data_IF_511367101631
#
_entry.id   IF_511367101631
#
_cell.length_a   1.000
_cell.length_b   1.000
_cell.length_c   1.000
_cell.angle_alpha   90.00
_cell.angle_beta   90.00
_cell.angle_gamma   90.00
#
_symmetry.space_group_name_H-M   'P 1'
#
loop_
_entity.id
_entity.type
_entity.pdbx_description
1 polymer ?
#
# COMPACT_ATOMS: atom_id res chain seq x y z
N UNK A 1 28.72 66.25 -8.68
CA UNK A 1 29.39 65.08 -9.46
C UNK A 1 30.48 64.37 -8.95
N UNK A 2 30.15 62.76 -8.79
CA UNK A 2 30.37 61.73 -8.35
C UNK A 2 29.54 61.06 -7.50
N UNK A 3 29.20 59.54 -8.45
CA UNK A 3 30.01 58.46 -9.71
C UNK A 3 29.97 57.44 -9.20
N UNK A 4 29.48 56.55 -10.53
CA UNK A 4 28.63 55.60 -11.01
C UNK A 4 29.45 54.47 -10.53
N UNK A 5 29.68 53.31 -9.69
CA UNK A 5 29.78 52.25 -9.93
C UNK A 5 29.10 50.81 -9.77
N UNK A 6 29.17 50.66 -11.16
CA UNK A 6 28.67 49.14 -11.90
C UNK A 6 28.22 48.30 -10.71
N UNK A 7 27.00 47.41 -10.60
CA UNK A 7 26.90 46.26 -10.49
C UNK A 7 26.88 45.55 -11.65
N UNK A 8 28.00 44.52 -11.56
CA UNK A 8 28.03 43.36 -12.59
C UNK A 8 26.96 42.25 -12.27
N UNK A 9 26.02 42.50 -13.62
CA UNK A 9 24.92 41.22 -13.48
C UNK A 9 25.34 39.79 -13.65
N UNK A 10 27.00 39.48 -14.07
CA UNK A 10 26.72 38.12 -13.99
C UNK A 10 27.33 37.25 -13.19
N UNK A 11 27.73 37.79 -11.89
CA UNK A 11 28.40 37.17 -10.39
C UNK A 11 26.69 37.01 -9.63
N UNK A 12 25.87 37.21 -10.42
CA UNK A 12 24.55 36.77 -9.57
C UNK A 12 23.90 34.93 -10.46
N UNK A 13 23.91 34.91 -11.67
CA UNK A 13 24.05 33.99 -12.33
C UNK A 13 24.80 32.50 -12.05
N UNK A 14 26.26 32.57 -11.65
CA UNK A 14 27.05 31.58 -11.61
C UNK A 14 26.64 31.28 -9.79
N UNK A 15 26.50 31.89 -9.48
CA UNK A 15 25.76 31.74 -7.60
C UNK A 15 24.62 30.83 -7.79
N UNK A 16 23.92 31.36 -8.68
CA UNK A 16 22.16 30.64 -8.00
C UNK A 16 22.47 29.15 -9.12
N UNK A 17 23.40 29.07 -10.24
CA UNK A 17 23.99 27.50 -10.59
C UNK A 17 24.60 27.03 -10.23
N UNK A 18 25.30 27.26 -9.21
CA UNK A 18 26.12 26.85 -8.32
C UNK A 18 25.31 26.34 -6.60
N UNK A 19 24.38 27.48 -6.48
CA UNK A 19 23.52 26.80 -5.62
C UNK A 19 22.49 25.43 -5.80
N UNK A 20 22.40 25.59 -6.90
CA UNK A 20 21.33 24.51 -7.69
C UNK A 20 21.89 23.11 -7.58
N UNK A 21 23.31 23.34 -8.21
CA UNK A 21 24.20 22.38 -7.71
C UNK A 21 23.97 21.76 -6.60
N UNK A 22 24.63 22.49 -6.38
CA UNK A 22 24.61 22.21 -4.78
C UNK A 22 23.18 21.67 -3.96
N UNK A 23 22.06 21.83 -4.18
CA UNK A 23 21.02 21.40 -3.75
C UNK A 23 20.36 20.42 -4.45
N UNK A 24 20.89 19.78 -5.87
CA UNK A 24 20.88 18.28 -6.43
C UNK A 24 21.74 17.19 -5.77
N UNK A 25 23.47 17.92 -5.53
CA UNK A 25 23.86 17.27 -5.35
C UNK A 25 23.65 16.61 -3.08
N UNK A 26 22.78 17.80 -2.60
CA UNK A 26 21.71 17.12 -1.29
C UNK A 26 20.87 16.37 -1.26
N UNK A 27 20.03 16.26 -2.66
CA UNK A 27 18.91 15.53 -2.67
C UNK A 27 19.30 14.09 -2.84
N UNK A 28 20.41 13.93 -3.62
CA UNK A 28 21.64 12.70 -4.17
C UNK A 28 21.78 12.54 -2.96
N UNK A 29 22.59 12.69 -1.97
CA UNK A 29 23.12 12.50 -0.72
C UNK A 29 21.90 12.02 0.02
N UNK A 30 20.82 12.55 0.62
CA UNK A 30 20.05 12.69 1.40
C UNK A 30 19.15 11.63 0.84
N UNK A 31 18.91 10.54 -0.54
CA UNK A 31 18.73 9.51 -1.17
C UNK A 31 19.66 8.39 -0.54
N UNK A 32 20.54 8.73 -0.10
CA UNK A 32 21.96 7.40 -0.20
C UNK A 32 21.68 7.38 1.29
N UNK A 33 21.42 8.03 2.47
CA UNK A 33 21.56 7.52 3.93
C UNK A 33 19.84 6.92 4.31
N UNK A 34 20.10 5.67 4.28
CA UNK A 34 18.83 4.99 4.64
C UNK A 34 17.92 5.88 5.82
N UNK A 35 16.92 6.06 5.91
CA UNK A 35 16.27 6.45 7.53
C UNK A 35 16.85 5.69 8.45
N UNK A 36 17.04 6.54 9.67
CA UNK A 36 17.50 6.02 10.75
C UNK A 36 16.88 5.22 11.23
N UNK A 37 17.04 3.79 11.10
CA UNK A 37 16.07 2.69 11.65
C UNK A 37 15.98 1.35 10.73
N UNK A 38 16.75 1.31 9.58
CA UNK A 38 17.03 0.29 8.48
C UNK A 38 17.79 -0.43 9.07
N UNK A 39 17.97 -1.54 9.73
CA UNK A 39 18.86 -2.28 10.07
C UNK A 39 19.53 -2.79 8.82
N UNK A 40 21.24 -2.40 9.14
CA UNK A 40 21.83 -2.45 7.58
C UNK A 40 21.96 -4.00 6.91
N UNK A 41 21.16 -4.34 6.39
CA UNK A 41 21.23 -5.51 5.09
C UNK A 41 22.52 -6.57 4.96
N UNK A 42 22.27 -7.66 5.51
CA UNK A 42 23.68 -8.34 5.06
C UNK A 42 24.76 -8.02 3.71
N UNK A 43 25.40 -7.46 3.79
CA UNK A 43 25.99 -6.78 2.40
C UNK A 43 26.73 -7.90 1.18
N UNK A 44 26.83 -9.31 1.94
CA UNK A 44 26.99 -10.15 0.91
C UNK A 44 26.08 -10.94 0.64
N UNK A 45 24.66 -10.36 1.17
CA UNK A 45 22.91 -10.89 0.47
C UNK A 45 22.99 -10.71 -0.84
N UNK A 46 22.41 -11.54 -2.13
CA UNK A 46 22.71 -11.33 -3.37
C UNK A 46 20.92 -10.90 -3.75
N UNK A 47 20.84 -9.59 -4.61
CA UNK A 47 20.20 -8.65 -4.91
C UNK A 47 18.93 -9.97 -5.43
N UNK A 48 18.98 -11.16 -6.22
CA UNK A 48 17.75 -11.82 -6.72
C UNK A 48 17.48 -12.62 -5.31
N UNK A 49 18.19 -12.88 -4.13
CA UNK A 49 17.84 -13.31 -3.21
C UNK A 49 16.82 -12.39 -2.12
N UNK A 50 17.54 -11.29 -2.21
CA UNK A 50 16.71 -9.78 -1.41
C UNK A 50 14.86 -10.40 -2.38
N UNK A 51 14.86 -9.76 -3.64
CA UNK A 51 13.86 -9.95 -4.51
C UNK A 51 13.16 -11.22 -4.30
N UNK A 52 13.62 -12.49 -4.63
CA UNK A 52 13.37 -13.46 -4.36
C UNK A 52 12.63 -13.97 -2.54
N UNK A 53 12.77 -13.70 -2.12
CA UNK A 53 12.46 -13.62 -0.67
C UNK A 53 11.27 -12.29 -0.57
N UNK A 54 11.59 -11.55 -1.28
CA UNK A 54 10.46 -10.78 -0.78
C UNK A 54 9.35 -10.52 -1.55
N UNK A 55 9.21 -11.62 -2.63
CA UNK A 55 8.38 -12.28 -3.77
C UNK A 55 7.42 -13.40 -2.58
N UNK A 56 8.22 -14.11 -2.20
CA UNK A 56 8.10 -15.53 -1.70
C UNK A 56 7.39 -15.10 -0.45
N UNK A 57 7.25 -13.49 0.71
CA UNK A 57 7.13 -13.08 1.44
C UNK A 57 5.36 -12.89 1.20
N UNK A 58 4.99 -11.85 0.17
CA UNK A 58 3.55 -11.67 -0.84
C UNK A 58 3.37 -12.63 -0.70
N UNK A 59 3.72 -13.69 -1.77
CA UNK A 59 2.90 -14.81 -2.19
C UNK A 59 2.39 -15.94 -0.76
N UNK A 60 3.67 -16.17 -0.04
CA UNK A 60 3.32 -16.82 1.25
C UNK A 60 2.01 -16.39 1.95
N UNK A 61 2.15 -15.18 2.19
CA UNK A 61 1.02 -14.31 2.78
C UNK A 61 -0.46 -14.69 2.54
N UNK A 62 -0.43 -14.62 1.08
CA UNK A 62 -1.84 -15.14 0.79
C UNK A 62 -1.86 -16.15 0.48
N UNK A 63 -0.97 -17.65 0.80
CA UNK A 63 -1.18 -18.88 0.85
C UNK A 63 -1.72 -19.11 2.39
N UNK A 64 -0.90 -18.52 3.44
CA UNK A 64 -1.28 -18.72 4.63
C UNK A 64 -3.05 -17.68 4.98
N UNK A 65 -3.34 -16.81 4.46
CA UNK A 65 -4.06 -16.04 4.39
C UNK A 65 -5.37 -16.86 4.16
N UNK A 66 -4.93 -17.39 2.71
CA UNK A 66 -6.27 -18.25 1.80
C UNK A 66 -6.82 -19.83 2.94
N UNK A 67 -5.41 -20.31 3.35
CA UNK A 67 -5.40 -21.51 4.42
C UNK A 67 -6.26 -21.27 5.26
N UNK A 68 -5.70 -20.35 6.26
CA UNK A 68 -6.81 -20.03 7.77
C UNK A 68 -8.12 -19.70 7.21
N UNK A 69 -8.20 -18.89 6.32
CA UNK A 69 -9.82 -18.23 5.97
C UNK A 69 -10.53 -19.72 5.68
N UNK A 70 -9.95 -21.00 4.87
CA UNK A 70 -11.14 -21.94 4.38
C UNK A 70 -11.01 -22.42 5.64
N UNK A 71 -10.24 -22.48 6.82
CA UNK A 71 -9.99 -23.47 8.03
C UNK A 71 -11.21 -22.80 8.83
N UNK A 72 -11.34 -21.22 9.03
CA UNK A 72 -12.22 -20.39 10.55
C UNK A 72 -13.04 -20.91 9.11
N UNK A 73 -13.55 -20.44 7.82
CA UNK A 73 -15.12 -20.75 6.94
C UNK A 73 -15.61 -22.06 7.28
N UNK A 74 -14.88 -23.06 7.68
CA UNK A 74 -15.48 -24.66 7.40
C UNK A 74 -15.63 -25.14 8.64
N UNK A 75 -15.05 -24.19 9.66
CA UNK A 75 -14.78 -24.39 11.18
C UNK A 75 -16.41 -24.28 11.67
N UNK A 76 -16.44 -22.64 11.16
CA UNK A 76 -17.58 -21.55 11.41
C UNK A 76 -18.79 -22.43 10.86
N UNK A 77 -18.69 -22.48 9.64
CA UNK A 77 -20.03 -23.64 9.30
C UNK A 77 -20.18 -24.67 10.00
N UNK A 78 -19.15 -25.88 10.10
CA UNK A 78 -19.35 -27.05 11.27
C UNK A 78 -20.07 -26.59 12.11
N UNK A 79 -19.61 -25.51 12.95
CA UNK A 79 -20.70 -24.93 14.21
C UNK A 79 -21.36 -24.34 14.12
N UNK A 80 -22.42 -23.99 12.81
CA UNK A 80 -23.71 -23.31 12.66
C UNK A 80 -23.66 -22.00 13.03
N UNK A 81 -22.44 -21.56 12.70
CA UNK A 81 -22.29 -20.01 12.60
C UNK A 81 -22.56 -19.28 11.92
N UNK A 82 -23.61 -17.84 12.05
CA UNK A 82 -24.09 -17.18 10.76
C UNK A 82 -23.21 -16.83 9.65
N UNK A 83 -23.33 -16.60 8.87
CA UNK A 83 -22.65 -16.01 7.25
C UNK A 83 -21.71 -14.76 7.46
N UNK A 84 -22.49 -13.72 8.19
CA UNK A 84 -21.67 -12.71 8.37
C UNK A 84 -20.70 -12.54 9.59
N UNK A 85 -20.62 -13.73 10.66
CA UNK A 85 -19.76 -13.66 11.18
C UNK A 85 -18.69 -14.72 10.98
N UNK A 86 -18.91 -15.96 9.64
CA UNK A 86 -17.57 -16.50 9.54
C UNK A 86 -17.17 -15.41 8.60
N UNK A 87 -17.90 -14.99 7.82
CA UNK A 87 -16.99 -13.80 6.87
C UNK A 87 -16.08 -12.97 7.58
N UNK A 88 -16.50 -12.06 8.35
CA UNK A 88 -15.52 -11.57 9.28
C UNK A 88 -14.34 -12.36 9.97
N UNK A 89 -14.91 -13.34 11.00
CA UNK A 89 -13.71 -14.03 11.32
C UNK A 89 -12.72 -14.42 10.22
N UNK A 90 -13.17 -15.21 8.93
CA UNK A 90 -12.11 -15.55 8.17
C UNK A 90 -11.48 -14.21 7.79
N UNK A 91 -11.64 -13.22 7.31
CA UNK A 91 -11.03 -12.26 6.79
C UNK A 91 -10.08 -11.98 7.78
N UNK A 92 -10.93 -11.27 8.97
CA UNK A 92 -10.11 -11.12 10.31
C UNK A 92 -8.75 -11.71 10.48
N UNK A 93 -8.99 -13.14 10.80
CA UNK A 93 -8.18 -14.15 11.11
C UNK A 93 -6.89 -14.64 9.94
N UNK A 94 -7.08 -14.71 8.57
CA UNK A 94 -7.02 -15.01 7.82
C UNK A 94 -5.42 -13.61 7.34
N UNK A 95 -6.07 -12.22 7.81
CA UNK A 95 -5.29 -11.35 7.31
C UNK A 95 -4.17 -11.10 8.30
N UNK A 96 -4.52 -11.58 9.56
CA UNK A 96 -3.78 -11.24 10.71
C UNK A 96 -2.86 -12.54 10.91
N UNK A 97 -2.85 -13.76 10.76
CA UNK A 97 -1.99 -14.78 11.01
C UNK A 97 -1.09 -14.65 9.14
N UNK A 98 -1.93 -14.87 8.43
CA UNK A 98 -1.21 -14.57 6.74
C UNK A 98 -0.06 -13.37 6.47
N UNK A 99 -0.60 -12.03 7.00
CA UNK A 99 0.58 -11.15 6.70
C UNK A 99 0.83 -10.53 8.21
N UNK A 100 0.30 -10.36 8.83
CA UNK A 100 1.26 -9.93 10.79
C UNK A 100 1.76 -10.68 10.77
N UNK A 101 1.59 -11.65 11.22
CA UNK A 101 2.01 -13.11 12.05
C UNK A 101 3.38 -13.86 10.72
N UNK A 102 2.52 -13.96 9.19
CA UNK A 102 4.37 -14.52 8.97
C UNK A 102 5.23 -13.17 8.48
N UNK A 103 4.99 -12.66 8.45
CA UNK A 103 5.76 -10.75 8.57
C UNK A 103 6.85 -10.83 9.33
N UNK A 104 5.87 -11.04 10.97
CA UNK A 104 6.47 -11.39 12.21
C UNK A 104 7.56 -12.09 12.58
N UNK A 105 6.78 -13.65 12.21
CA UNK A 105 8.06 -14.77 11.96
C UNK A 105 9.10 -14.42 11.41
N UNK A 106 8.85 -13.58 10.12
CA UNK A 106 10.10 -13.21 9.42
C UNK A 106 11.36 -12.68 9.85
N UNK A 107 10.50 -11.22 10.69
CA UNK A 107 11.59 -10.10 11.09
C UNK A 107 11.80 -10.91 12.56
N UNK A 108 11.28 -11.83 13.43
CA UNK A 108 11.65 -12.01 14.59
C UNK A 108 13.06 -13.34 14.02
N UNK A 109 12.48 -13.98 12.75
CA UNK A 109 13.57 -15.25 12.59
C UNK A 109 15.15 -14.36 12.18
N UNK A 110 14.84 -13.27 11.63
CA UNK A 110 16.23 -12.36 11.49
C UNK A 110 16.56 -11.50 12.23
N UNK A 111 16.09 -11.96 13.98
CA UNK A 111 16.46 -11.36 14.82
C UNK A 111 16.64 -10.32 15.29
N UNK A 112 15.37 -9.55 15.16
CA UNK A 112 14.81 -8.33 15.45
C UNK A 112 14.05 -9.11 16.50
N UNK A 113 14.30 -8.14 17.77
CA UNK A 113 13.30 -7.99 19.07
C UNK A 113 12.13 -7.26 18.71
N UNK A 114 11.09 -7.21 19.63
CA UNK A 114 10.12 -6.13 19.64
C UNK A 114 10.17 -4.49 19.22
N UNK A 115 11.44 -4.38 19.72
CA UNK A 115 11.92 -2.85 19.86
C UNK A 115 12.22 -2.46 17.78
N UNK A 116 13.06 -3.49 18.00
CA UNK A 116 13.60 -3.67 16.29
C UNK A 116 12.63 -3.60 15.48
N UNK A 117 11.82 -4.39 15.53
CA UNK A 117 10.67 -4.47 14.63
C UNK A 117 9.64 -2.98 14.25
N UNK A 118 9.64 -2.96 15.45
CA UNK A 118 8.78 -1.61 15.47
C UNK A 118 9.48 -0.64 14.77
N UNK A 119 10.68 -0.54 15.60
CA UNK A 119 11.69 0.59 14.82
C UNK A 119 11.91 0.53 12.65
N UNK A 120 12.38 -1.01 12.52
CA UNK A 120 12.13 -1.57 11.12
C UNK A 120 10.70 -0.83 10.43
N UNK A 121 9.47 -1.31 10.96
CA UNK A 121 8.58 -0.74 10.43
C UNK A 121 8.24 0.97 10.45
N UNK A 122 8.91 1.39 11.04
CA UNK A 122 8.62 2.95 11.56
C UNK A 122 7.57 3.43 12.05
N UNK A 123 7.05 2.01 13.17
CA UNK A 123 5.38 1.71 14.04
C UNK A 123 5.48 3.26 14.90
N UNK A 124 4.78 4.83 14.59
CA UNK A 124 4.55 5.82 15.54
C UNK A 124 3.74 6.64 14.96
N UNK A 125 2.56 7.16 16.29
CA UNK A 125 1.52 7.85 16.03
C UNK A 125 2.32 8.86 14.54
N UNK A 126 1.31 9.51 14.02
CA UNK A 126 1.62 10.51 12.83
C UNK A 126 1.83 11.66 13.80
N UNK A 127 2.43 12.50 13.31
CA UNK A 127 2.62 14.14 13.48
C UNK A 127 1.26 15.23 12.78
N UNK A 128 1.33 15.87 13.19
CA UNK A 128 0.24 16.76 12.47
C UNK A 128 0.60 17.14 11.23
N UNK A 129 2.00 17.24 10.55
CA UNK A 129 2.16 17.71 9.66
C UNK A 129 2.05 16.45 8.58
N UNK A 130 1.71 15.04 9.61
CA UNK A 130 1.88 13.71 8.89
C UNK A 130 0.46 13.16 8.48
N UNK A 131 -0.24 13.93 9.35
CA UNK A 131 -2.03 14.18 9.05
C UNK A 131 -2.39 14.35 7.74
N UNK A 132 -1.77 15.94 7.47
CA UNK A 132 -1.80 16.52 6.05
C UNK A 132 -1.23 15.75 5.39
N UNK A 133 -0.28 14.81 5.44
CA UNK A 133 0.53 14.35 4.15
C UNK A 133 -0.55 12.33 4.11
N UNK A 134 -1.84 12.33 5.19
CA UNK A 134 -2.29 11.20 4.98
C UNK A 134 -3.92 12.05 4.27
N UNK A 135 -4.03 13.33 4.28
CA UNK A 135 -5.19 13.74 3.76
C UNK A 135 -4.63 13.70 2.12
N UNK A 136 -3.16 14.76 1.66
CA UNK A 136 -2.94 14.84 0.73
C UNK A 136 -2.54 13.30 -0.24
N UNK A 137 -2.40 12.61 0.67
CA UNK A 137 -1.91 11.13 -0.12
C UNK A 137 -2.94 10.46 -0.55
N UNK A 138 -4.54 10.67 0.63
CA UNK A 138 -5.46 10.24 -0.44
C UNK A 138 -5.88 10.93 -1.49
N UNK A 139 -6.10 12.02 -1.30
CA UNK A 139 -6.50 13.03 -2.13
C UNK A 139 -5.55 12.84 -3.81
N UNK A 140 -4.47 11.99 -3.34
CA UNK A 140 -3.42 11.95 -4.91
C UNK A 140 -4.09 10.59 -5.10
N UNK A 141 -4.22 9.39 -3.82
CA UNK A 141 -4.52 7.77 -4.61
C UNK A 141 -5.66 7.95 -5.39
N UNK A 142 -6.58 8.88 -5.10
CA UNK A 142 -7.98 8.96 -5.96
C UNK A 142 -7.90 9.44 -7.10
N UNK A 143 -6.85 10.87 -7.36
CA UNK A 143 -6.93 11.59 -8.44
C UNK A 143 -6.09 10.81 -9.54
N UNK A 144 -5.38 9.89 -8.97
CA UNK A 144 -4.51 9.02 -9.49
C UNK A 144 -5.30 8.03 -10.46
N UNK A 145 -6.10 7.26 -9.52
CA UNK A 145 -7.63 5.98 -9.47
C UNK A 145 -8.29 6.78 -10.21
N UNK A 146 -8.94 7.94 -10.18
CA UNK A 146 -9.64 8.35 -11.77
C UNK A 146 -9.38 8.86 -12.83
N UNK A 147 -8.26 9.04 -12.48
CA UNK A 147 -7.63 9.57 -14.06
C UNK A 147 -6.93 8.05 -15.08
N UNK A 148 -6.80 7.12 -14.29
CA UNK A 148 -5.97 6.13 -14.78
C UNK A 148 -7.68 5.53 -15.14
N UNK A 149 -8.86 5.56 -14.91
CA UNK A 149 -10.33 4.84 -14.65
C UNK A 149 -10.70 5.37 -15.70
N UNK A 150 -10.76 6.59 -16.35
CA UNK A 150 -11.07 7.52 -17.38
C UNK A 150 -10.31 7.05 -18.66
N UNK A 151 -9.07 6.82 -18.45
CA UNK A 151 -8.33 6.39 -19.84
C UNK A 151 -8.59 4.77 -19.98
N UNK A 152 -8.77 3.98 -18.67
CA UNK A 152 -8.94 2.60 -18.93
C UNK A 152 -10.63 2.16 -18.90
N UNK A 153 -11.45 3.18 -18.80
CA UNK A 153 -12.93 2.90 -19.79
C UNK A 153 -13.12 3.26 -21.15
N UNK A 154 -11.59 3.78 -21.78
CA UNK A 154 -12.22 3.59 -23.47
C UNK A 154 -10.76 2.71 -23.91
N UNK A 155 -9.95 1.61 -23.58
CA UNK A 155 -9.30 0.45 -23.98
C UNK A 155 -9.43 -0.37 -23.26
N UNK A 156 -9.73 -0.84 -22.41
CA UNK A 156 -9.68 -1.78 -21.57
C UNK A 156 -11.21 -2.58 -21.33
N UNK A 157 -11.61 -3.56 -21.66
CA UNK A 157 -12.83 -4.22 -21.28
C UNK A 157 -13.09 -4.02 -20.02
N UNK A 158 -14.28 -3.65 -19.29
CA UNK A 158 -15.17 -3.18 -17.94
C UNK A 158 -14.19 -4.17 -16.82
N UNK A 159 -13.69 -3.48 -16.19
CA UNK A 159 -13.43 -3.85 -14.62
C UNK A 159 -13.77 -5.43 -14.37
N UNK A 160 -12.67 -6.59 -13.84
CA UNK A 160 -13.46 -7.47 -13.04
C UNK A 160 -14.79 -7.40 -11.95
N UNK A 161 -15.62 -7.96 -11.66
CA UNK A 161 -16.06 -7.62 -10.30
C UNK A 161 -15.46 -8.12 -9.55
N UNK A 162 -15.54 -6.79 -8.06
CA UNK A 162 -14.87 -7.05 -6.97
C UNK A 162 -15.69 -8.07 -6.24
N UNK A 163 -15.37 -9.17 -5.65
CA UNK A 163 -16.01 -10.29 -4.90
C UNK A 163 -16.12 -9.72 -3.44
N UNK A 164 -15.63 -8.69 -3.22
CA UNK A 164 -15.71 -8.32 -1.87
C UNK A 164 -16.90 -6.98 -1.79
N UNK A 165 -16.66 -6.28 -3.04
CA UNK A 165 -17.90 -5.23 -3.37
C UNK A 165 -19.30 -5.81 -3.41
N UNK A 166 -19.47 -7.41 -4.55
CA UNK A 166 -20.58 -8.18 -4.47
C UNK A 166 -21.27 -8.07 -2.93
N UNK A 167 -20.17 -8.55 -2.53
CA UNK A 167 -20.86 -9.78 -1.06
C UNK A 167 -21.06 -8.53 -0.10
N UNK A 168 -21.10 -7.24 -0.39
CA UNK A 168 -21.35 -5.96 0.56
C UNK A 168 -22.47 -5.33 -0.34
N UNK A 169 -22.80 -5.78 -2.27
CA UNK A 169 -24.36 -5.38 -2.14
C UNK A 169 -24.81 -6.43 -1.88
N UNK A 170 -24.49 -7.40 -1.91
CA UNK A 170 -26.10 -8.94 -1.30
C UNK A 170 -25.93 -8.68 -0.27
N UNK A 171 -25.18 -7.76 1.01
CA UNK A 171 -25.20 -8.30 2.24
C UNK A 171 -25.18 -6.86 2.80
N UNK A 172 -26.12 -5.78 2.45
CA UNK A 172 -25.66 -4.32 3.38
C UNK A 172 -25.58 -4.26 4.76
N UNK A 173 -26.37 -4.87 4.99
CA UNK A 173 -26.43 -4.94 7.04
C UNK A 173 -24.64 -5.35 7.15
N UNK A 174 -24.03 -6.00 6.55
CA UNK A 174 -22.97 -6.71 7.03
C UNK A 174 -21.60 -5.03 6.58
N UNK A 175 -22.46 -4.15 5.82
CA UNK A 175 -21.21 -3.22 5.09
C UNK A 175 -20.84 -2.38 6.54
N UNK A 176 -20.98 -2.28 7.98
CA UNK A 176 -20.67 -1.40 9.18
C UNK A 176 -19.30 -2.09 9.48
N UNK A 177 -19.79 -3.53 9.41
CA UNK A 177 -19.03 -4.72 9.82
C UNK A 177 -17.54 -4.78 8.98
N UNK A 178 -17.92 -4.55 7.61
CA UNK A 178 -17.07 -4.96 6.90
C UNK A 178 -15.73 -4.15 6.67
N UNK A 179 -16.47 -2.10 6.86
CA UNK A 179 -15.88 -1.06 6.54
C UNK A 179 -15.06 -1.00 8.24
N UNK A 180 -15.43 -1.85 8.82
CA UNK A 180 -14.51 -1.71 10.58
C UNK A 180 -13.16 -2.70 9.82
N UNK A 181 -13.56 -3.81 9.45
CA UNK A 181 -12.39 -4.64 9.16
C UNK A 181 -11.58 -4.09 8.51
N UNK A 182 -12.21 -3.46 7.32
CA UNK A 182 -11.21 -2.71 6.02
C UNK A 182 -10.18 -1.89 6.81
N UNK A 183 -10.76 -0.80 7.94
CA UNK A 183 -10.24 -0.10 8.30
C UNK A 183 -9.46 -0.64 9.49
N UNK A 184 -9.69 -1.41 10.22
CA UNK A 184 -8.66 -1.95 11.14
C UNK A 184 -7.95 -3.29 11.22
N UNK A 185 -8.35 -3.87 9.77
CA UNK A 185 -7.81 -5.55 10.19
C UNK A 185 -6.67 -5.45 8.42
N UNK A 186 -7.72 -5.30 7.66
CA UNK A 186 -7.09 -5.44 6.16
C UNK A 186 -5.98 -3.96 5.98
N UNK A 187 -6.39 -2.89 5.67
CA UNK A 187 -5.41 -2.20 5.49
C UNK A 187 -4.14 -1.94 6.40
N UNK A 188 -4.16 -2.28 7.73
CA UNK A 188 -3.06 -2.28 8.48
C UNK A 188 -2.13 -3.58 8.27
N UNK A 189 -2.74 -4.30 7.93
CA UNK A 189 -2.03 -6.01 7.79
C UNK A 189 -1.20 -6.03 6.16
N UNK A 190 -2.11 -5.28 5.38
CA UNK A 190 -1.70 -5.55 4.13
C UNK A 190 -0.09 -4.04 4.19
N UNK A 191 -0.58 -3.18 4.58
CA UNK A 191 0.78 -2.20 4.71
C UNK A 191 2.36 -2.67 5.20
N UNK A 192 1.29 -3.62 6.95
CA UNK A 192 2.40 -3.97 7.43
C UNK A 192 3.18 -5.21 6.42
N UNK A 193 2.76 -5.68 5.81
CA UNK A 193 3.32 -7.00 4.87
C UNK A 193 4.27 -6.18 3.83
N UNK A 194 3.35 -5.55 2.78
CA UNK A 194 3.87 -4.98 1.89
C UNK A 194 4.67 -3.63 2.22
N UNK A 195 4.28 -2.97 2.51
CA UNK A 195 5.40 -1.58 2.84
C UNK A 195 6.17 -1.80 3.98
N UNK A 196 5.64 -1.98 5.07
CA UNK A 196 6.51 -2.51 6.10
C UNK A 196 7.70 -3.81 6.15
N UNK A 197 7.03 -4.76 5.67
CA UNK A 197 8.25 -6.35 4.91
C UNK A 197 9.34 -5.93 4.14
N UNK A 198 7.83 -6.20 2.94
CA UNK A 198 8.65 -5.76 1.74
C UNK A 198 9.06 -5.05 1.07
N UNK A 199 8.78 -4.42 1.37
CA UNK A 199 9.20 -2.63 0.87
C UNK A 199 10.57 -2.69 1.21
N UNK A 200 10.16 -2.65 2.85
CA UNK A 200 11.82 -2.10 3.31
C UNK A 200 13.06 -3.23 3.43
N UNK A 201 12.31 -4.62 3.41
CA UNK A 201 13.61 -5.68 2.93
C UNK A 201 14.27 -5.67 1.33
N UNK A 202 13.50 -4.85 0.46
CA UNK A 202 13.60 -4.18 -0.87
C UNK A 202 15.15 -2.98 -0.56
N UNK A 203 14.28 -2.08 -0.06
CA UNK A 203 15.60 -1.11 0.61
C UNK A 203 16.85 -1.54 1.25
N UNK A 204 16.78 -2.47 1.57
CA UNK A 204 18.12 -2.98 2.62
C UNK A 204 19.32 -2.84 1.03
N UNK A 205 19.01 -3.12 -0.29
CA UNK A 205 19.53 -3.50 -1.42
C UNK A 205 19.13 -2.87 -2.42
N UNK A 206 18.22 -2.37 -2.68
CA UNK A 206 17.91 -0.56 -4.13
C UNK A 206 17.76 0.47 -3.15
N UNK A 207 17.82 1.59 -3.72
CA UNK A 207 17.43 2.65 -3.82
C UNK A 207 16.01 2.77 -3.77
N UNK A 208 15.55 3.91 -3.21
CA UNK A 208 13.80 4.30 -3.42
C UNK A 208 12.89 3.51 -4.21
N UNK A 209 13.10 4.18 -5.33
CA UNK A 209 12.38 4.21 -6.71
C UNK A 209 12.23 2.86 -7.06
N UNK A 210 13.14 2.26 -7.34
CA UNK A 210 13.03 0.37 -7.94
C UNK A 210 12.62 0.20 -6.63
N UNK A 211 12.79 0.02 -5.21
CA UNK A 211 12.40 -0.54 -4.30
C UNK A 211 10.50 -0.71 -4.01
N UNK A 212 9.82 0.61 -3.95
CA UNK A 212 8.52 0.95 -3.86
C UNK A 212 8.10 0.79 -5.51
N UNK A 213 8.39 0.61 -6.73
CA UNK A 213 8.00 0.11 -7.57
C UNK A 213 7.99 -1.73 -7.96
N UNK A 214 8.73 -2.52 -7.21
CA UNK A 214 9.04 -3.71 -6.99
C UNK A 214 8.19 -4.37 -5.80
N UNK A 215 7.47 -3.59 -5.04
CA UNK A 215 6.48 -3.59 -4.05
C UNK A 215 5.43 -3.27 -4.23
N UNK A 216 5.01 -2.04 -5.46
CA UNK A 216 3.69 -2.06 -5.66
C UNK A 216 3.61 -2.99 -6.89
N UNK A 217 3.89 -3.89 -7.50
CA UNK A 217 4.25 -4.73 -8.42
C UNK A 217 3.61 -6.02 -7.64
N UNK A 218 4.44 -6.23 -6.61
CA UNK A 218 4.20 -7.57 -5.77
C UNK A 218 3.20 -7.59 -5.17
N UNK A 219 2.44 -6.06 -4.73
CA UNK A 219 1.02 -5.84 -4.41
C UNK A 219 0.24 -5.88 -5.02
N UNK A 220 0.13 -5.65 -6.59
CA UNK A 220 -0.82 -6.24 -7.42
C UNK A 220 -0.93 -7.34 -7.89
N UNK A 221 0.21 -8.28 -7.94
CA UNK A 221 -0.07 -9.32 -8.84
C UNK A 221 -0.68 -10.46 -7.56
N UNK A 222 -0.60 -10.10 -5.91
CA UNK A 222 -1.66 -11.19 -5.29
C UNK A 222 -2.76 -10.97 -5.49
N UNK A 223 -2.84 -9.51 -5.66
CA UNK A 223 -4.31 -9.54 -5.95
C UNK A 223 -5.33 -10.09 -7.17
N UNK A 224 -4.02 -10.78 -7.94
CA UNK A 224 -4.89 -11.28 -9.33
C UNK A 224 -6.03 -11.92 -9.19
N UNK A 225 -5.51 -12.99 -7.80
CA UNK A 225 -6.25 -14.06 -7.23
C UNK A 225 -7.74 -13.88 -6.99
N UNK A 226 -7.80 -12.35 -6.73
CA UNK A 226 -9.16 -11.84 -6.68
C UNK A 226 -10.28 -12.02 -7.74
N UNK A 227 -9.34 -12.23 -9.66
CA UNK A 227 -10.09 -12.19 -10.84
C UNK A 227 -10.00 -13.24 -10.92
N UNK A 228 -10.22 -14.73 -10.19
CA UNK A 228 -9.88 -15.34 -10.63
C UNK A 228 -11.45 -16.29 -11.61
N UNK A 229 -11.23 -16.64 -12.63
CA UNK A 229 -12.24 -16.68 -13.69
C UNK A 229 -12.52 -15.22 -15.07
N UNK A 230 -11.93 -14.54 -15.03
CA UNK A 230 -12.28 -13.34 -16.14
C UNK A 230 -10.51 -12.61 -15.81
N UNK A 231 -9.91 -13.36 -17.44
CA UNK A 231 -8.30 -13.06 -17.73
C UNK A 231 -8.34 -11.51 -17.88
N UNK A 232 -9.95 -11.14 -18.76
CA UNK A 232 -9.71 -9.32 -19.23
C UNK A 232 -9.63 -8.44 -17.88
N UNK A 233 -10.50 -8.63 -17.26
CA UNK A 233 -10.38 -7.97 -15.72
C UNK A 233 -9.01 -7.81 -15.19
N UNK A 234 -8.24 -9.17 -14.98
CA UNK A 234 -7.11 -9.20 -14.28
C UNK A 234 -5.99 -7.74 -14.70
N UNK A 235 -6.39 -7.79 -15.94
CA UNK A 235 -5.02 -6.30 -16.69
C UNK A 235 -5.84 -5.41 -16.30
N UNK A 236 -7.65 -4.68 -16.21
CA UNK A 236 -7.52 -3.91 -15.41
C UNK A 236 -7.10 -3.63 -14.07
N UNK A 237 -7.24 -4.69 -13.27
CA UNK A 237 -7.11 -4.56 -11.76
C UNK A 237 -5.13 -4.25 -11.35
N UNK A 238 -4.78 -4.91 -12.46
CA UNK A 238 -3.71 -4.26 -12.32
C UNK A 238 -2.64 -2.95 -12.44
N UNK A 239 -3.38 -2.37 -13.71
CA UNK A 239 -3.51 -1.04 -14.21
C UNK A 239 -3.76 -0.06 -13.08
N UNK A 240 -5.26 -0.55 -12.05
CA UNK A 240 -4.96 0.40 -10.89
C UNK A 240 -4.64 0.27 -9.28
N UNK A 241 -3.98 -1.04 -9.52
CA UNK A 241 -3.13 -1.76 -8.02
C UNK A 241 -2.24 -1.31 -7.95
N UNK A 242 -1.07 -1.47 -9.14
CA UNK A 242 0.26 -0.83 -9.40
C UNK A 242 0.24 0.88 -8.75
N UNK A 243 -0.51 1.31 -9.83
CA UNK A 243 -0.11 2.93 -9.37
C UNK A 243 -0.64 3.24 -7.65
N UNK A 244 -1.88 2.62 -7.12
CA UNK A 244 -2.73 2.58 -5.83
C UNK A 244 -0.98 2.10 -5.02
N UNK A 245 -0.60 1.07 -5.45
CA UNK A 245 0.37 0.52 -4.74
C UNK A 245 1.60 1.70 -4.66
N UNK A 246 2.20 2.43 -6.23
CA UNK A 246 3.36 3.31 -5.62
C UNK A 246 2.60 4.53 -4.89
N UNK A 247 1.56 4.75 -4.98
CA UNK A 247 1.35 5.99 -4.19
C UNK A 247 1.75 5.88 -2.62
N UNK A 248 1.09 4.61 -2.39
CA UNK A 248 1.14 4.14 -0.42
C UNK A 248 2.75 4.02 -0.66
N UNK A 249 3.68 3.76 -1.54
CA UNK A 249 5.05 2.86 -1.15
C UNK A 249 5.77 4.19 -1.04
N UNK A 250 5.70 5.03 -1.89
CA UNK A 250 6.36 7.10 -1.58
C UNK A 250 5.72 7.69 -0.49
N UNK A 251 4.37 7.34 0.02
CA UNK A 251 4.06 7.93 0.96
C UNK A 251 4.39 7.09 2.54
N UNK A 252 4.81 5.76 2.10
CA UNK A 252 5.66 5.22 3.18
C UNK A 252 6.84 5.76 3.12
N UNK A 253 7.78 6.01 2.10
CA UNK A 253 9.52 6.60 1.68
C UNK A 253 9.21 7.78 2.42
N UNK A 254 8.19 8.24 2.13
CA UNK A 254 8.22 9.93 2.25
C UNK A 254 8.40 10.08 3.90
N UNK A 255 7.12 9.14 4.18
CA UNK A 255 7.17 9.67 5.71
C UNK A 255 8.20 8.75 6.96
N UNK A 256 8.64 7.64 6.45
CA UNK A 256 9.55 7.07 7.73
C UNK A 256 8.33 5.88 8.29
N UNK A 257 7.26 6.38 8.65
CA UNK A 257 5.76 5.91 9.27
C UNK A 257 4.76 5.00 8.22
N UNK A 258 4.81 4.07 8.92
CA UNK A 258 3.66 2.76 8.21
C UNK A 258 2.87 3.32 9.15
N UNK A 259 2.33 3.84 9.42
CA UNK A 259 0.62 4.32 10.08
C UNK A 259 0.34 5.03 8.98
N UNK A 260 0.86 5.92 8.27
CA UNK A 260 0.34 7.08 7.53
C UNK A 260 -0.23 6.23 6.31
N UNK A 261 0.37 5.21 5.36
CA UNK A 261 0.39 4.95 4.55
C UNK A 261 -0.96 3.73 4.99
N UNK A 262 -0.77 3.22 6.06
CA UNK A 262 -2.33 2.69 6.69
C UNK A 262 -3.29 3.48 6.80
N UNK A 263 -3.52 4.48 7.16
CA UNK A 263 -4.46 5.45 7.46
C UNK A 263 -5.02 6.09 5.79
N UNK A 264 -4.12 6.32 4.78
CA UNK A 264 -4.76 6.40 3.53
C UNK A 264 -5.14 5.76 2.84
N UNK A 265 -4.80 4.02 3.09
CA UNK A 265 -5.40 2.97 2.40
C UNK A 265 -6.78 2.36 3.04
N UNK A 266 -6.76 2.77 4.59
CA UNK A 266 -7.76 2.08 5.44
C UNK A 266 -8.72 3.23 5.10
N UNK A 267 -8.53 4.60 5.07
CA UNK A 267 -9.56 5.44 4.22
C UNK A 267 -9.99 5.40 3.27
N UNK A 268 -9.36 4.71 2.12
CA UNK A 268 -9.70 4.21 0.46
C UNK A 268 -10.63 3.46 0.58
N UNK A 269 -10.45 1.87 1.30
CA UNK A 269 -11.39 0.90 1.20
C UNK A 269 -12.63 1.28 2.08
N UNK A 270 -12.51 1.39 3.18
CA UNK A 270 -14.33 2.50 3.92
C UNK A 270 -14.89 3.28 3.41
N UNK A 271 -14.17 3.93 2.22
CA UNK A 271 -15.18 4.94 1.83
C UNK A 271 -15.37 3.89 0.57
N UNK A 272 -14.86 3.21 0.07
CA UNK A 272 -15.28 2.37 -1.32
C UNK A 272 -16.82 1.60 -0.70
N UNK A 273 -16.41 1.30 0.35
CA UNK A 273 -17.74 0.09 1.41
C UNK A 273 -18.99 1.04 1.77
N UNK A 274 -18.88 1.87 2.10
CA UNK A 274 -19.68 3.20 2.49
C UNK A 274 -20.30 3.72 1.57
N UNK A 275 -19.88 4.35 0.02
CA UNK A 275 -20.35 4.57 -0.75
C UNK A 275 -21.51 3.45 -1.60
N UNK A 276 -20.93 2.12 -1.32
CA UNK A 276 -21.89 1.24 -1.61
C UNK A 276 -23.14 1.39 -0.64
N UNK A 277 -23.39 1.69 0.25
CA UNK A 277 -24.35 1.53 1.55
C UNK A 277 -24.66 3.05 1.27
N UNK A 278 -24.72 4.18 0.86
CA UNK A 278 -25.29 5.44 0.70
C UNK A 278 -25.92 5.54 -0.83
N UNK A 279 -24.94 5.17 -1.79
CA UNK A 279 -25.95 5.23 -3.08
C UNK A 279 -26.86 4.58 -3.47
N UNK A 280 -27.32 3.38 -2.63
CA UNK A 280 -28.06 2.10 -3.04
C UNK A 280 -27.19 1.04 -4.53
N UNK A 281 -28.17 -0.02 -5.05
CA UNK A 281 -27.43 -0.81 -6.05
C UNK A 281 -26.59 -0.19 -7.17
N UNK A 282 -27.32 0.86 -7.55
CA UNK A 282 -26.95 2.13 -8.86
C UNK A 282 -26.13 3.24 -8.44
N UNK A 283 -25.99 4.04 -7.88
CA UNK A 283 -24.91 4.50 -7.92
C UNK A 283 -24.12 4.40 -6.32
N UNK A 284 -24.02 3.60 -5.69
CA UNK A 284 -22.96 2.30 -5.28
C UNK A 284 -21.90 1.84 -6.31
N UNK A 285 -22.48 1.25 -7.26
CA UNK A 285 -22.12 0.88 -8.53
C UNK A 285 -21.14 1.93 -9.19
N UNK A 286 -22.16 3.03 -9.68
CA UNK A 286 -21.64 4.00 -10.22
C UNK A 286 -20.35 4.50 -9.83
N UNK A 287 -20.12 4.55 -8.25
CA UNK A 287 -18.86 5.14 -7.42
C UNK A 287 -17.77 4.08 -6.97
N UNK A 288 -18.34 2.63 -7.72
CA UNK A 288 -17.14 1.63 -7.63
C UNK A 288 -16.30 1.36 -8.97
N UNK A 289 -17.23 2.18 -10.01
CA UNK A 289 -17.09 2.34 -11.67
C UNK A 289 -16.50 3.49 -11.46
N UNK A 290 -16.70 4.64 -10.84
CA UNK A 290 -15.97 5.70 -11.04
C UNK A 290 -14.01 5.69 -9.93
N UNK A 291 -14.40 5.34 -9.31
CA UNK A 291 -12.96 5.00 -8.20
C UNK A 291 -13.25 3.59 -8.12
N UNK A 292 -12.23 2.82 -9.20
CA UNK A 292 -11.57 1.80 -8.76
C UNK A 292 -10.64 1.67 -8.01
N UNK A 293 -10.42 0.50 -7.39
CA UNK A 293 -9.07 0.29 -6.41
C UNK A 293 -9.75 -0.58 -5.12
N UNK A 294 -10.64 -1.52 -5.29
CA UNK A 294 -11.08 -2.57 -3.90
C UNK A 294 -9.93 -3.53 -4.05
N UNK A 295 -8.99 -3.68 -3.28
CA UNK A 295 -8.28 -4.58 -2.73
C UNK A 295 -9.10 -5.69 -1.88
#
# INVERSE_FOLDING_TARGET
MDGSSDRDPAKGDASRFEDAKRAVHRVDAATAEPPDGTAPGNPDESLLRTVGVSAALGVGGIAVLGVVSLAVGLLGAAAGLAFGTVLVASLALGQYVGFIGLGTAYLRGRGLDWRGIRSYLGLRVPSLREVGVVVGGYLLLIATLLALAAVALRVLPEPASNQGAEVAMDNPELVPALVATMFLVVGPAEEFLFRGVVQNRLRERLSAVPAVAVAGVLFAAVHVISAVGDPAAVGTLVVLLVPAGLVLGAVYEYTGNLVVPWLVHSTHNSVLLTAILVGGPEQGAAVLFAVPGVA
#
